data_IF_145968111412
#
_entry.id   IF_145968111412
#
_cell.length_a   1.000
_cell.length_b   1.000
_cell.length_c   1.000
_cell.angle_alpha   90.00
_cell.angle_beta   90.00
_cell.angle_gamma   90.00
#
_symmetry.space_group_name_H-M   'P 1'
#
loop_
_entity.id
_entity.type
_entity.pdbx_description
1 polymer ?
#
# COMPACT_ATOMS: atom_id res chain seq x y z
N UNK A 1 -10.93 -4.63 -17.97
CA UNK A 1 -10.64 -4.71 -16.88
C UNK A 1 -9.13 -5.01 -16.59
N UNK A 2 -8.14 -4.37 -16.17
CA UNK A 2 -7.29 -4.40 -15.90
C UNK A 2 -7.07 -4.21 -14.88
N UNK A 3 -6.61 -5.82 -14.42
CA UNK A 3 -5.97 -5.92 -12.65
C UNK A 3 -4.91 -4.72 -12.01
N UNK A 4 -4.80 -3.77 -11.47
CA UNK A 4 -3.74 -3.26 -10.87
C UNK A 4 -2.55 -3.88 -10.93
N UNK A 5 -2.13 -5.16 -10.51
CA UNK A 5 -1.17 -6.02 -10.06
C UNK A 5 -0.60 -5.65 -8.92
N UNK A 6 -1.69 -5.27 -8.03
CA UNK A 6 -1.23 -4.56 -6.56
C UNK A 6 -0.53 -6.11 -5.46
N UNK A 7 0.64 -5.27 -5.38
CA UNK A 7 1.70 -6.32 -5.09
C UNK A 7 2.90 -5.42 -4.10
N UNK A 8 2.84 -6.23 -2.94
CA UNK A 8 4.16 -5.51 -1.46
C UNK A 8 5.49 -6.07 -2.25
N UNK A 9 6.34 -5.25 -1.98
CA UNK A 9 7.42 -5.06 -2.07
C UNK A 9 8.57 -5.68 -0.81
N UNK A 10 9.40 -6.49 -0.51
CA UNK A 10 10.69 -6.08 0.58
C UNK A 10 11.46 -5.37 0.24
N UNK A 11 12.30 -4.98 1.48
CA UNK A 11 13.91 -4.41 1.00
C UNK A 11 14.78 -5.27 -0.22
N UNK A 12 14.66 -6.35 -0.08
CA UNK A 12 15.22 -7.24 -0.92
C UNK A 12 14.34 -7.24 -2.34
N UNK A 13 13.29 -6.83 -2.72
CA UNK A 13 12.80 -6.79 -4.15
C UNK A 13 11.80 -7.75 -4.27
N UNK A 14 11.77 -8.91 -3.63
CA UNK A 14 10.48 -9.95 -3.15
C UNK A 14 9.44 -9.13 -3.66
N UNK A 15 8.84 -10.04 -4.23
CA UNK A 15 7.11 -9.96 -4.78
C UNK A 15 6.46 -10.35 -3.22
N UNK A 16 5.75 -10.20 -3.02
CA UNK A 16 4.68 -10.88 -2.19
C UNK A 16 3.35 -10.30 -2.08
N UNK A 17 2.34 -11.12 -3.00
CA UNK A 17 1.18 -11.21 -3.29
C UNK A 17 -0.17 -11.42 -2.16
N UNK A 18 -1.25 -10.64 -2.64
CA UNK A 18 -2.10 -10.89 -1.63
C UNK A 18 -2.79 -12.09 -2.00
N UNK A 19 -2.47 -12.70 -0.78
CA UNK A 19 -2.66 -13.93 -0.30
C UNK A 19 -4.98 -14.06 -0.58
N UNK A 20 -5.11 -13.14 -0.38
CA UNK A 20 -6.78 -13.28 -0.02
C UNK A 20 -7.43 -11.70 -0.34
N UNK A 21 -8.38 -11.65 -1.48
CA UNK A 21 -8.78 -10.39 -1.68
C UNK A 21 -10.42 -10.24 -1.32
N UNK A 22 -10.57 -9.34 -0.43
CA UNK A 22 -11.93 -9.42 0.09
C UNK A 22 -13.24 -8.52 -0.38
N UNK A 23 -13.52 -8.04 -1.39
CA UNK A 23 -13.87 -6.76 -1.73
C UNK A 23 -13.03 -5.57 -2.46
N UNK A 24 -12.70 -4.78 -1.23
CA UNK A 24 -12.05 -3.77 -0.87
C UNK A 24 -10.52 -4.12 0.00
N UNK A 25 -10.32 -5.08 1.00
CA UNK A 25 -10.13 -5.92 1.36
C UNK A 25 -9.03 -6.40 1.01
N UNK A 26 -7.50 -6.32 0.86
CA UNK A 26 -6.37 -7.02 0.26
C UNK A 26 -5.36 -7.54 1.47
N UNK A 27 -5.43 -8.87 1.52
CA UNK A 27 -4.68 -9.42 2.67
C UNK A 27 -3.44 -10.11 2.06
N UNK A 28 -2.01 -9.84 2.51
CA UNK A 28 -0.92 -10.44 2.50
C UNK A 28 -0.18 -10.87 3.19
N UNK A 29 0.65 -11.82 3.11
CA UNK A 29 1.18 -12.98 4.29
C UNK A 29 3.12 -12.07 4.09
N UNK A 30 2.83 -11.97 5.28
CA UNK A 30 4.24 -11.13 5.27
C UNK A 30 5.11 -12.02 6.13
N UNK A 31 6.28 -12.12 5.53
CA UNK A 31 7.50 -12.92 6.38
C UNK A 31 8.00 -12.43 7.24
N UNK A 32 8.00 -13.07 7.97
CA UNK A 32 9.30 -12.57 9.63
C UNK A 32 10.22 -11.85 9.37
N UNK A 33 10.67 -10.91 9.88
CA UNK A 33 11.96 -10.33 9.70
C UNK A 33 11.86 -9.12 8.41
N UNK A 34 10.96 -8.61 8.03
CA UNK A 34 10.59 -7.54 7.75
C UNK A 34 10.01 -6.33 8.35
N UNK A 35 10.43 -5.39 7.82
CA UNK A 35 10.48 -3.69 8.37
C UNK A 35 9.81 -2.98 7.46
N UNK A 36 10.36 -3.02 6.15
CA UNK A 36 9.89 -2.11 5.26
C UNK A 36 9.55 -2.72 4.19
N UNK A 37 7.99 -2.53 3.42
CA UNK A 37 7.29 -2.67 2.61
C UNK A 37 7.36 -1.61 1.25
N UNK A 38 7.00 -2.12 0.24
CA UNK A 38 6.73 -1.23 -0.66
C UNK A 38 5.54 -1.30 -1.48
N UNK A 39 4.49 -0.76 -1.56
CA UNK A 39 2.90 -1.36 -1.79
C UNK A 39 2.95 -0.78 -3.75
N UNK A 40 3.34 -1.63 -4.45
CA UNK A 40 3.35 -1.21 -6.17
C UNK A 40 2.10 -1.77 -6.47
N UNK A 41 1.52 -0.52 -7.32
CA UNK A 41 0.43 -1.23 -8.28
C UNK A 41 0.75 -0.27 -9.46
N UNK A 42 0.41 -1.41 -10.87
CA UNK A 42 0.63 -0.82 -11.96
C UNK A 42 0.11 0.13 -12.03
N UNK A 43 1.06 0.92 -13.04
CA UNK A 43 0.32 2.69 -13.85
C UNK A 43 -0.49 2.28 -14.88
N UNK A 44 -1.95 2.62 -14.94
CA UNK A 44 -2.97 2.96 -16.28
C UNK A 44 -1.42 3.02 -16.96
N UNK A 45 -1.96 2.69 -18.48
CA UNK A 45 -1.59 3.18 -19.76
C UNK A 45 -1.07 4.55 -19.83
N UNK A 46 -2.32 5.08 -19.29
CA UNK A 46 -2.34 6.84 -19.34
C UNK A 46 -1.69 7.66 -18.77
N UNK A 47 -1.36 7.31 -17.67
CA UNK A 47 0.37 7.66 -16.85
C UNK A 47 1.39 7.35 -17.46
N UNK A 48 1.68 6.41 -18.31
CA UNK A 48 3.09 5.97 -18.80
C UNK A 48 3.09 7.24 -19.90
N UNK A 49 2.42 7.83 -20.59
CA UNK A 49 2.08 9.13 -21.52
C UNK A 49 3.09 10.45 -20.77
N UNK A 50 3.78 11.16 -21.04
CA UNK A 50 4.41 12.12 -20.88
C UNK A 50 2.88 13.27 -20.72
N UNK A 51 2.42 13.17 -19.31
CA UNK A 51 1.57 14.10 -18.53
C UNK A 51 0.32 13.41 -18.24
N UNK A 52 0.05 12.33 -18.36
CA UNK A 52 -0.60 11.16 -17.85
C UNK A 52 -1.26 11.60 -16.49
N UNK A 53 -2.22 11.34 -15.75
CA UNK A 53 -2.64 11.59 -14.43
C UNK A 53 -2.00 10.53 -14.07
N UNK A 54 -0.89 10.64 -13.02
CA UNK A 54 -0.83 9.47 -11.65
C UNK A 54 -1.95 8.51 -11.38
N UNK A 55 -1.43 7.01 -11.58
CA UNK A 55 -1.96 6.05 -11.44
C UNK A 55 -1.81 5.42 -10.11
N UNK A 56 -2.68 4.59 -9.26
CA UNK A 56 -2.71 4.24 -8.39
C UNK A 56 -3.58 3.93 -7.58
N UNK A 57 -3.77 3.72 -6.32
CA UNK A 57 -4.79 2.95 -5.27
C UNK A 57 -4.99 4.09 -4.50
N UNK A 58 -6.52 4.57 -4.09
CA UNK A 58 -6.93 5.27 -3.14
C UNK A 58 -6.59 4.08 -1.58
N UNK A 59 -5.57 4.11 -0.62
CA UNK A 59 -5.25 3.04 0.32
C UNK A 59 -6.74 3.90 1.56
N UNK A 60 -6.88 3.26 2.14
CA UNK A 60 -7.90 3.74 3.27
C UNK A 60 -7.25 2.91 4.78
N UNK A 61 -8.07 2.26 5.66
CA UNK A 61 -7.57 1.76 6.73
C UNK A 61 -5.97 0.16 6.45
N UNK A 62 -5.28 0.80 7.09
CA UNK A 62 -3.88 -0.72 7.13
C UNK A 62 -3.97 -1.13 8.58
N UNK A 63 -4.22 -2.34 8.35
CA UNK A 63 -3.94 -3.36 9.77
C UNK A 63 -3.01 -4.68 9.62
N UNK A 64 -2.34 -4.46 10.81
CA UNK A 64 -1.16 -5.74 10.13
C UNK A 64 -1.44 -6.26 11.57
N UNK A 65 -1.75 -7.39 11.29
CA UNK A 65 -1.90 -8.36 12.62
C UNK A 65 -0.56 -9.48 12.31
N UNK A 66 0.23 -8.90 13.68
CA UNK A 66 1.36 -9.54 14.26
C UNK A 66 1.47 -10.90 15.15
N UNK A 67 2.12 -12.39 15.43
CA UNK A 67 1.47 -13.26 16.55
C UNK A 67 0.79 -12.82 17.46
N UNK A 68 1.42 -11.52 18.17
CA UNK A 68 0.55 -11.25 19.51
C UNK A 68 -0.32 -10.22 19.33
N UNK A 69 -0.47 -9.26 18.19
CA UNK A 69 -0.75 -7.80 18.44
C UNK A 69 -1.88 -7.75 16.97
N UNK A 70 -2.38 -6.95 16.87
CA UNK A 70 -2.86 -6.28 15.96
C UNK A 70 -2.39 -4.56 15.81
N UNK A 71 -1.72 -4.22 14.94
CA UNK A 71 -0.81 -2.90 14.35
C UNK A 71 -1.78 -2.06 13.85
N UNK A 72 -1.75 -0.80 13.74
CA UNK A 72 -3.13 -0.05 12.69
C UNK A 72 -1.68 0.80 12.25
N UNK A 73 -1.66 0.41 10.69
CA UNK A 73 -0.54 1.37 9.87
C UNK A 73 -1.44 2.97 9.50
N UNK A 74 -0.89 3.93 10.87
CA UNK A 74 -0.87 4.88 10.65
C UNK A 74 -0.30 6.12 9.74
N UNK A 75 1.43 5.29 9.38
CA UNK A 75 1.92 6.21 8.60
C UNK A 75 1.83 6.86 7.47
N UNK A 76 1.29 6.26 6.68
CA UNK A 76 0.68 7.12 5.50
C UNK A 76 -0.54 8.42 5.62
N UNK A 77 -0.89 8.16 7.02
CA UNK A 77 -1.96 9.16 7.33
C UNK A 77 -1.08 10.50 7.98
N UNK A 78 0.39 10.29 8.60
CA UNK A 78 0.72 10.61 9.59
C UNK A 78 1.94 11.57 8.93
N UNK A 79 2.98 10.98 8.45
CA UNK A 79 3.95 11.32 7.55
C UNK A 79 3.26 12.17 6.45
N UNK A 80 3.31 13.49 5.81
CA UNK A 80 3.35 14.33 5.23
C UNK A 80 4.06 13.82 4.01
N UNK A 81 5.68 13.23 4.08
CA UNK A 81 6.33 13.49 3.05
C UNK A 81 6.48 11.84 3.34
N UNK A 82 6.05 10.73 2.48
CA UNK A 82 6.00 9.54 2.72
C UNK A 82 6.42 9.10 1.19
N UNK A 83 7.68 8.51 0.75
CA UNK A 83 7.75 8.46 -0.59
C UNK A 83 6.74 7.47 -1.64
N UNK A 84 6.28 7.99 -2.52
CA UNK A 84 5.39 6.93 -3.34
C UNK A 84 4.05 7.60 -2.96
N UNK A 85 3.81 8.46 -2.27
CA UNK A 85 2.67 8.82 -1.44
C UNK A 85 1.99 10.00 -1.57
N UNK A 86 0.95 10.11 -2.31
CA UNK A 86 0.23 11.33 -2.90
C UNK A 86 0.28 12.58 -2.21
N UNK A 87 -0.52 13.45 -2.44
CA UNK A 87 -0.60 14.72 -1.49
C UNK A 87 -1.22 14.34 -0.17
N UNK A 88 -1.40 14.71 0.80
CA UNK A 88 -2.20 14.46 2.24
C UNK A 88 -3.73 14.87 1.95
N UNK A 89 -4.45 14.68 1.75
CA UNK A 89 -5.96 14.78 1.83
C UNK A 89 -6.67 14.69 3.00
N UNK A 90 -7.28 15.26 3.91
CA UNK A 90 -7.29 15.32 5.19
C UNK A 90 -7.73 14.12 5.60
N UNK A 91 -8.44 13.56 5.01
CA UNK A 91 -9.29 12.22 5.64
C UNK A 91 -8.17 10.85 5.71
N UNK A 92 -8.52 9.71 6.41
CA UNK A 92 -7.44 8.41 6.94
C UNK A 92 -7.20 7.98 5.71
N UNK A 93 -7.10 8.60 4.73
CA UNK A 93 -7.02 8.10 3.14
C UNK A 93 -6.07 8.29 2.44
N UNK A 94 -5.36 7.90 1.49
CA UNK A 94 -4.39 8.82 0.89
C UNK A 94 -4.04 7.64 -0.39
N UNK A 95 -3.92 8.90 -1.61
CA UNK A 95 -3.10 8.32 -2.79
C UNK A 95 -2.19 7.39 -2.52
N UNK A 96 -1.47 6.62 -3.85
CA UNK A 96 -0.19 5.95 -3.73
C UNK A 96 0.00 6.24 -5.38
N UNK A 97 1.16 6.72 -5.43
CA UNK A 97 1.76 7.70 -6.83
C UNK A 97 2.30 5.88 -7.78
N UNK A 98 1.81 4.47 -7.40
CA UNK A 98 2.38 3.37 -8.12
C UNK A 98 3.13 2.32 -7.37
N UNK A 99 4.17 3.08 -6.37
CA UNK A 99 5.13 2.45 -6.06
C UNK A 99 5.44 3.22 -4.42
N UNK A 100 3.92 2.92 -3.24
CA UNK A 100 4.21 3.68 -2.02
C UNK A 100 4.93 3.02 -0.67
N UNK A 101 5.95 3.67 0.08
CA UNK A 101 6.78 3.32 0.83
C UNK A 101 5.66 2.47 2.35
N UNK A 102 5.96 1.43 2.68
CA UNK A 102 4.96 1.15 4.15
C UNK A 102 5.51 0.27 4.86
N UNK A 103 6.10 1.84 6.21
CA UNK A 103 7.01 0.93 7.27
C UNK A 103 6.12 0.35 8.27
N UNK A 104 6.47 -1.09 8.27
CA UNK A 104 5.47 -1.82 9.16
C UNK A 104 5.81 -1.49 10.86
N UNK A 105 6.66 -0.48 11.33
CA UNK A 105 7.25 0.13 12.76
C UNK A 105 7.92 -1.30 13.21
N UNK A 106 7.90 -0.85 14.44
CA UNK A 106 9.02 -1.83 15.07
C UNK A 106 7.85 -3.05 15.73
N UNK A 107 8.39 -4.25 15.14
CA UNK A 107 7.32 -5.28 15.34
C UNK A 107 8.59 -6.28 15.63
N UNK A 108 8.16 -7.64 16.48
CA UNK A 108 8.55 -8.66 16.86
C UNK A 108 9.29 -9.32 15.98
N UNK A 109 10.71 -9.50 15.61
CA UNK A 109 10.73 -10.45 14.40
C UNK A 109 11.08 -11.60 14.37
N UNK A 110 10.12 -11.77 15.24
CA UNK A 110 10.42 -13.60 15.55
C UNK A 110 9.03 -14.65 14.55
N UNK A 111 8.39 -13.91 13.76
CA UNK A 111 7.15 -14.84 13.27
C UNK A 111 6.70 -14.34 11.86
N UNK A 112 6.05 -14.90 11.14
CA UNK A 112 5.08 -14.81 10.06
C UNK A 112 4.05 -13.16 10.43
N UNK A 113 3.72 -12.34 9.71
CA UNK A 113 2.02 -11.85 10.42
C UNK A 113 1.35 -11.21 9.01
N UNK A 114 0.16 -10.90 9.10
CA UNK A 114 -0.69 -10.59 7.84
C UNK A 114 -1.06 -9.01 8.00
N UNK A 115 -0.62 -8.69 6.54
CA UNK A 115 -1.12 -7.26 6.30
C UNK A 115 -2.22 -7.06 6.10
N UNK A 116 -3.11 -6.23 6.50
CA UNK A 116 -4.68 -5.95 5.42
C UNK A 116 -4.77 -4.71 4.93
N UNK A 117 -4.92 -4.46 3.90
CA UNK A 117 -4.76 -3.04 3.28
C UNK A 117 -6.31 -2.64 2.98
N UNK A 118 -7.22 -1.74 3.06
CA UNK A 118 -7.96 -1.43 2.33
C UNK A 118 -8.09 -0.46 1.58
N UNK A 119 -8.20 -0.81 0.05
CA UNK A 119 -8.54 -0.26 -1.36
C UNK A 119 -9.69 0.26 -1.32
N UNK A 120 -9.62 1.54 -1.29
CA UNK A 120 -11.56 2.46 -1.26
C UNK A 120 -11.56 2.84 -3.05
N UNK A 121 -10.59 2.94 -3.82
CA UNK A 121 -10.59 2.94 -5.41
C UNK A 121 -9.25 2.69 -5.88
N UNK A 122 -9.34 2.01 -6.65
CA UNK A 122 -8.74 1.20 -7.78
C UNK A 122 -8.89 2.53 -9.17
N UNK A 123 -7.86 2.91 -9.62
CA UNK A 123 -8.35 4.43 -10.83
C UNK A 123 -7.54 5.35 -10.98
N UNK A 124 -7.67 6.12 -12.52
CA UNK A 124 -6.46 7.73 -12.32
C UNK A 124 -6.98 7.93 -11.23
N UNK A 125 -5.21 8.40 -10.40
CA UNK A 125 -5.48 9.62 -9.81
C UNK A 125 -5.30 10.63 -10.21
N UNK A 126 -6.71 11.56 -10.00
CA UNK A 126 -7.25 13.27 -10.09
C UNK A 126 -6.92 13.69 -9.26
N UNK A 127 -5.37 13.85 -9.19
CA UNK A 127 -5.12 14.58 -8.09
C UNK A 127 -5.90 16.07 -8.66
N UNK A 128 -7.12 16.46 -7.65
CA UNK A 128 -7.81 17.27 -7.45
C UNK A 128 -7.13 18.87 -7.50
N UNK A 129 -6.81 19.37 -8.66
CA UNK A 129 -6.48 20.68 -8.42
C UNK A 129 -6.54 21.49 -7.21
#
# INVERSE_FOLDING_TARGET
>A
MEDPDLHLMDERGRRIRAARRNGRIWVFLIPGQIRLLRLVSLLCAESAMAGGAPCGVLVGKMTFFDSDRSIAITAHCDQAALDGWGSKTGAASRWTTGNALLPLGERTMAGPGVLSIEILSDGPYLAAD
#
